data_IF_022504424206
#
_entry.id   IF_022504424206
#
_cell.length_a   1.000
_cell.length_b   1.000
_cell.length_c   1.000
_cell.angle_alpha   90.00
_cell.angle_beta   90.00
_cell.angle_gamma   90.00
#
_symmetry.space_group_name_H-M   'P 1'
#
loop_
_entity.id
_entity.type
_entity.pdbx_description
1 polymer ?
#
# COMPACT_ATOMS: atom_id res chain seq x y z
N UNK A 1 8.87 -5.54 36.34
CA UNK A 1 8.82 -4.65 35.10
C UNK A 1 9.93 -4.53 33.98
N UNK A 2 8.53 -4.76 33.06
CA UNK A 2 9.11 -4.99 31.79
C UNK A 2 8.87 -3.20 31.31
N UNK A 3 9.99 -2.58 31.76
CA UNK A 3 10.47 -1.11 31.00
C UNK A 3 10.26 -0.53 29.35
N UNK A 4 9.08 0.30 29.30
CA UNK A 4 8.60 0.26 27.76
C UNK A 4 9.81 1.37 27.42
N UNK A 5 10.21 0.80 26.49
CA UNK A 5 11.43 1.74 25.54
C UNK A 5 10.33 2.04 24.52
N UNK A 6 10.79 3.53 24.73
CA UNK A 6 10.21 4.36 23.77
C UNK A 6 11.35 4.98 22.92
N UNK A 7 11.20 4.56 21.63
CA UNK A 7 12.61 5.22 20.97
C UNK A 7 11.90 6.63 19.82
N UNK A 8 12.24 7.73 19.71
CA UNK A 8 12.34 8.48 18.75
C UNK A 8 11.73 8.20 17.61
N UNK A 9 10.55 8.31 16.44
CA UNK A 9 10.36 8.19 15.01
C UNK A 9 10.84 9.55 14.36
N UNK A 10 11.97 8.74 13.39
CA UNK A 10 12.52 10.14 12.67
C UNK A 10 11.43 10.43 11.40
N UNK A 11 11.72 11.47 10.98
CA UNK A 11 10.91 12.07 10.06
C UNK A 11 10.44 10.66 8.69
N UNK A 12 11.56 9.88 8.19
CA UNK A 12 11.08 8.77 7.26
C UNK A 12 10.64 7.74 7.62
N UNK A 13 10.70 7.41 9.38
CA UNK A 13 10.03 6.45 9.43
C UNK A 13 8.33 6.94 9.73
N UNK A 14 8.15 7.95 10.10
CA UNK A 14 7.35 9.04 10.28
C UNK A 14 6.05 8.66 8.76
N UNK A 15 7.15 8.82 7.60
CA UNK A 15 6.22 9.49 6.21
C UNK A 15 6.07 7.66 5.69
N UNK A 16 6.87 6.89 6.20
CA UNK A 16 6.45 5.48 6.05
C UNK A 16 5.60 4.83 6.28
N UNK A 17 5.47 5.19 8.08
CA UNK A 17 4.27 4.61 8.37
C UNK A 17 2.73 5.48 8.18
N UNK A 18 3.08 6.43 7.86
CA UNK A 18 1.65 7.13 6.86
C UNK A 18 1.58 6.46 5.41
N UNK A 19 2.13 6.06 5.17
CA UNK A 19 1.98 5.50 3.75
C UNK A 19 1.35 4.00 4.22
N UNK A 20 1.94 3.21 5.17
CA UNK A 20 1.29 2.04 5.74
C UNK A 20 -0.26 2.03 5.91
N UNK A 21 -0.24 3.35 7.37
CA UNK A 21 -1.51 3.83 7.60
C UNK A 21 -2.82 3.98 6.58
N UNK A 22 -2.81 4.62 5.40
CA UNK A 22 -3.16 5.04 4.34
C UNK A 22 -3.41 4.15 4.18
N UNK A 23 -2.88 3.34 3.55
CA UNK A 23 -3.23 1.96 2.71
C UNK A 23 -3.84 1.08 3.85
N UNK A 24 -4.01 0.39 4.64
CA UNK A 24 -4.82 0.18 5.73
C UNK A 24 -5.63 0.67 6.27
N UNK A 25 -5.94 1.97 6.35
CA UNK A 25 -7.55 2.48 5.81
C UNK A 25 -8.01 2.67 4.90
N UNK A 26 -7.70 2.17 3.59
CA UNK A 26 -8.14 2.27 2.42
C UNK A 26 -8.42 0.93 2.17
N UNK A 27 -8.38 0.10 2.94
CA UNK A 27 -8.57 -1.74 2.64
C UNK A 27 -9.31 -2.54 4.09
N UNK A 28 -9.23 -1.34 5.23
CA UNK A 28 -9.65 -2.25 6.68
C UNK A 28 -10.47 -3.26 6.66
N UNK A 29 -11.86 -2.77 5.63
CA UNK A 29 -12.92 -3.46 5.42
C UNK A 29 -12.87 -4.68 4.57
N UNK A 30 -11.80 -4.88 3.30
CA UNK A 30 -11.61 -5.82 3.10
C UNK A 30 -11.01 -6.59 3.28
N UNK A 31 -10.64 -8.08 2.94
CA UNK A 31 -10.25 -9.13 3.08
C UNK A 31 -8.75 -9.24 2.33
N UNK A 32 -8.14 -8.53 1.81
CA UNK A 32 -7.17 -8.05 1.19
C UNK A 32 -5.80 -8.28 1.91
N UNK A 33 -5.86 -7.98 2.95
CA UNK A 33 -4.44 -7.70 3.68
C UNK A 33 -3.88 -8.98 4.65
N UNK A 34 -2.63 -9.04 4.13
CA UNK A 34 -2.13 -10.16 4.25
C UNK A 34 -1.03 -9.72 5.64
N UNK A 35 -0.72 -10.16 6.95
CA UNK A 35 0.26 -9.47 7.26
C UNK A 35 1.75 -9.94 7.18
N UNK A 36 2.60 -8.88 6.68
CA UNK A 36 3.84 -9.36 6.07
C UNK A 36 4.61 -7.91 6.43
N UNK A 37 5.86 -8.46 6.58
CA UNK A 37 7.15 -7.19 6.23
C UNK A 37 6.12 -5.92 5.39
N UNK A 38 6.44 -4.53 5.22
CA UNK A 38 6.41 -3.52 4.38
C UNK A 38 7.77 -2.92 4.11
N UNK A 39 7.28 -2.60 2.42
CA UNK A 39 8.59 -1.82 2.39
C UNK A 39 8.12 -0.84 1.84
N UNK A 40 8.25 0.60 1.83
CA UNK A 40 8.21 1.83 1.70
C UNK A 40 9.06 2.46 1.18
N UNK A 41 8.33 3.66 0.12
CA UNK A 41 9.09 4.76 -0.65
C UNK A 41 8.18 5.91 -0.35
N UNK A 42 8.66 6.15 0.53
CA UNK A 42 8.60 8.05 1.06
C UNK A 42 8.17 9.35 -0.44
N UNK A 43 8.97 8.72 -1.04
CA UNK A 43 9.66 9.52 -2.30
C UNK A 43 8.48 9.34 -3.62
N UNK A 44 8.55 8.00 -3.55
CA UNK A 44 7.41 7.38 -4.84
C UNK A 44 5.78 7.68 -4.14
N UNK A 45 5.80 7.69 -3.10
CA UNK A 45 4.39 7.58 -2.37
C UNK A 45 4.00 6.09 -2.29
N UNK A 46 4.53 5.12 -2.19
CA UNK A 46 4.59 3.98 -2.26
C UNK A 46 4.84 2.96 -1.24
N UNK A 47 3.99 1.56 -1.61
CA UNK A 47 4.26 0.37 -0.92
C UNK A 47 4.23 -0.90 -1.04
N UNK A 48 5.11 -1.81 -0.74
CA UNK A 48 5.68 -2.83 -1.35
C UNK A 48 5.04 -3.83 -0.55
N UNK A 49 4.10 -4.68 -0.48
CA UNK A 49 3.65 -5.53 1.15
C UNK A 49 4.56 -6.76 0.74
N UNK A 50 4.27 -7.86 1.68
CA UNK A 50 5.12 -9.19 1.73
C UNK A 50 4.89 -10.45 0.55
N UNK A 51 3.41 -9.97 0.06
CA UNK A 51 3.12 -10.37 -1.24
C UNK A 51 3.45 -9.83 -2.84
N UNK A 52 3.80 -9.24 -2.68
CA UNK A 52 4.78 -8.13 -4.14
C UNK A 52 3.66 -7.51 -4.67
N UNK A 53 2.40 -7.14 -4.04
CA UNK A 53 1.57 -6.37 -4.21
C UNK A 53 2.40 -5.18 -4.51
N UNK A 54 1.85 -4.00 -4.88
CA UNK A 54 2.64 -2.13 -5.13
C UNK A 54 1.35 -1.52 -4.82
N UNK A 55 1.10 -1.12 -3.72
CA UNK A 55 0.42 -0.03 -3.38
C UNK A 55 0.62 1.76 -3.76
N UNK A 56 0.07 2.12 -3.86
CA UNK A 56 0.61 3.69 -4.47
C UNK A 56 -0.51 4.95 -3.52
N UNK A 57 -0.30 5.90 -2.67
CA UNK A 57 -0.63 6.88 -2.02
C UNK A 57 -0.88 8.10 -2.20
N UNK A 58 -2.08 8.74 -3.04
CA UNK A 58 -1.96 10.00 -3.51
C UNK A 58 -1.86 10.90 -2.38
N UNK A 59 -1.79 12.49 -2.69
CA UNK A 59 -1.21 13.39 -2.26
C UNK A 59 -1.35 13.21 -0.89
N UNK A 60 -3.01 13.45 -0.44
CA UNK A 60 -3.52 13.35 0.43
C UNK A 60 -3.98 12.12 1.26
N UNK A 61 -3.81 11.18 0.35
CA UNK A 61 -4.38 9.76 1.45
C UNK A 61 -5.30 9.48 0.90
N UNK A 62 -6.52 9.88 0.22
CA UNK A 62 -7.55 9.76 -0.20
C UNK A 62 -8.11 9.05 -0.77
N UNK A 63 -7.24 8.56 -1.74
CA UNK A 63 -7.21 7.47 -2.76
C UNK A 63 -5.68 6.56 -2.65
N UNK A 64 -6.32 5.11 -2.81
CA UNK A 64 -4.94 4.42 -2.95
C UNK A 64 -5.34 3.41 -3.83
N UNK A 65 -4.68 2.70 -5.19
CA UNK A 65 -4.11 2.15 -5.66
C UNK A 65 -3.01 0.66 -5.27
N UNK A 66 -4.20 -0.03 -5.69
CA UNK A 66 -3.53 -1.46 -5.83
C UNK A 66 -3.08 -2.43 -7.31
N UNK A 67 -1.83 -1.94 -7.49
CA UNK A 67 -1.35 -2.90 -8.19
C UNK A 67 -0.96 -4.65 -8.40
N UNK A 68 -1.17 -5.46 -8.94
CA UNK A 68 -0.71 -6.58 -9.07
C UNK A 68 -0.40 -6.90 -10.37
N UNK A 69 1.00 -7.39 -10.30
CA UNK A 69 1.70 -8.13 -11.53
C UNK A 69 0.87 -9.41 -11.59
N UNK A 70 0.13 -9.53 -13.10
CA UNK A 70 -0.45 -11.09 -13.48
C UNK A 70 0.27 -11.87 -14.37
N UNK A 71 0.69 -12.83 -13.83
CA UNK A 71 1.25 -14.46 -13.96
C UNK A 71 1.13 -14.60 -15.39
N UNK A 72 1.05 -13.69 -16.25
CA UNK A 72 0.56 -13.89 -17.97
C UNK A 72 1.67 -13.16 -18.69
N UNK A 73 2.15 -14.19 -19.88
CA UNK A 73 2.99 -13.88 -21.15
C UNK A 73 3.11 -12.46 -21.53
N UNK A 74 1.62 -12.00 -21.33
CA UNK A 74 1.29 -10.64 -21.87
C UNK A 74 1.88 -9.39 -20.85
N UNK A 75 2.62 -9.56 -19.90
CA UNK A 75 3.07 -8.81 -19.02
C UNK A 75 1.62 -7.66 -18.56
N UNK A 76 0.40 -8.16 -18.18
CA UNK A 76 -0.47 -7.24 -17.08
C UNK A 76 -0.19 -7.20 -15.66
N UNK A 77 -1.29 -6.10 -15.61
CA UNK A 77 -1.48 -6.27 -14.46
C UNK A 77 -2.91 -5.58 -13.89
N UNK A 78 -3.19 -6.09 -12.84
CA UNK A 78 -4.34 -5.53 -12.39
C UNK A 78 -4.41 -3.99 -11.42
N UNK A 79 -4.95 -3.66 -11.71
CA UNK A 79 -4.85 -2.35 -11.00
C UNK A 79 -6.40 -1.64 -10.46
N UNK A 80 -6.83 -1.54 -9.03
CA UNK A 80 -7.77 -1.18 -8.34
C UNK A 80 -7.43 -0.33 -7.61
N UNK A 81 -8.46 0.53 -7.31
CA UNK A 81 -8.72 1.92 -6.98
C UNK A 81 -9.82 2.19 -5.95
N UNK A 82 -8.64 2.36 -4.45
CA UNK A 82 -9.69 2.98 -3.60
C UNK A 82 -10.00 3.98 -3.28
N UNK A 83 -11.18 4.40 -2.62
CA UNK A 83 -11.19 5.45 -1.82
C UNK A 83 -11.86 5.51 -0.57
N UNK A 84 -11.83 6.24 0.51
CA UNK A 84 -12.55 6.02 1.68
C UNK A 84 -13.11 4.69 2.05
N UNK A 85 -12.36 3.52 2.12
CA UNK A 85 -12.52 2.53 2.43
C UNK A 85 -13.19 1.39 1.30
N UNK A 86 -13.32 1.78 0.35
CA UNK A 86 -14.39 1.34 -1.04
C UNK A 86 -13.56 0.82 -2.10
N UNK A 87 -14.08 0.07 -3.24
CA UNK A 87 -13.32 -0.04 -4.26
C UNK A 87 -14.05 0.69 -5.23
N UNK A 88 -13.79 1.74 -5.84
CA UNK A 88 -14.23 2.57 -6.91
C UNK A 88 -14.01 2.18 -8.47
N UNK A 89 -12.89 1.45 -8.37
CA UNK A 89 -12.72 0.99 -9.70
C UNK A 89 -11.65 -0.05 -10.05
N UNK A 90 -11.99 -0.83 -10.98
CA UNK A 90 -11.09 -2.03 -11.35
C UNK A 90 -10.81 -2.25 -12.96
N UNK A 91 -9.55 -2.32 -13.45
CA UNK A 91 -8.94 -2.45 -14.67
C UNK A 91 -7.75 -3.55 -14.82
N UNK A 92 -7.92 -4.23 -16.00
CA UNK A 92 -6.78 -4.97 -16.41
C UNK A 92 -5.56 -4.16 -17.51
N UNK A 93 -4.81 -4.13 -17.44
CA UNK A 93 -4.23 -3.52 -18.13
C UNK A 93 -2.25 -3.73 -18.84
N UNK A 94 -1.71 -3.99 -19.95
CA UNK A 94 -0.38 -4.30 -19.98
C UNK A 94 0.30 -3.24 -19.02
N UNK A 95 1.91 -3.58 -18.45
CA UNK A 95 2.51 -3.07 -17.53
C UNK A 95 3.87 -2.46 -19.22
N UNK A 96 4.35 -1.30 -18.99
CA UNK A 96 4.78 -0.41 -19.81
C UNK A 96 6.39 -0.52 -19.66
#
# INVERSE_FOLDING_TARGET
MTGRLTRPVDGSEAAGMSLVLAVVSAVAETDVMVPRPWTTSAVARSVLDGAGVTWFVDADGATVERMIALDCQCACAELTTFRAGVEIGRCVGRVG
#
